data_IF_016724940333
#
_entry.id   IF_016724940333
#
_cell.length_a   1.000
_cell.length_b   1.000
_cell.length_c   1.000
_cell.angle_alpha   90.00
_cell.angle_beta   90.00
_cell.angle_gamma   90.00
#
_symmetry.space_group_name_H-M   'P 1'
#
loop_
_entity.id
_entity.type
_entity.pdbx_description
1 polymer ?
#
# COMPACT_ATOMS: atom_id res chain seq x y z
N UNK A 1 -27.20 17.06 1.68
CA UNK A 1 -26.02 15.75 1.60
C UNK A 1 -25.15 15.80 2.15
N UNK A 2 -24.95 14.11 3.19
CA UNK A 2 -24.09 13.99 3.78
C UNK A 2 -22.89 14.13 3.32
N UNK A 3 -21.75 14.89 4.04
CA UNK A 3 -20.44 15.47 3.63
C UNK A 3 -19.44 14.34 3.01
N UNK A 4 -19.38 13.52 3.84
CA UNK A 4 -18.82 12.15 2.93
C UNK A 4 -18.93 11.99 1.42
N UNK A 5 -20.62 11.96 0.99
CA UNK A 5 -20.73 11.54 -0.50
C UNK A 5 -19.90 12.51 -1.10
N UNK A 6 -20.00 14.21 -0.99
CA UNK A 6 -19.38 15.31 -1.86
C UNK A 6 -17.96 14.94 -1.68
N UNK A 7 -17.02 14.24 -0.47
CA UNK A 7 -16.14 13.96 -0.33
C UNK A 7 -15.25 13.07 -1.17
N UNK A 8 -16.45 12.04 -1.36
CA UNK A 8 -15.99 10.72 -2.31
C UNK A 8 -16.18 11.22 -3.43
N UNK A 9 -17.07 12.01 -4.30
CA UNK A 9 -17.18 12.88 -5.21
C UNK A 9 -16.04 13.44 -5.57
N UNK A 10 -15.60 14.12 -4.81
CA UNK A 10 -14.52 15.06 -5.22
C UNK A 10 -13.08 13.96 -5.69
N UNK A 11 -12.83 13.13 -4.92
CA UNK A 11 -11.53 11.87 -5.26
C UNK A 11 -12.00 11.37 -6.55
N UNK A 12 -13.00 10.84 -6.53
CA UNK A 12 -13.70 10.88 -8.15
C UNK A 12 -13.38 11.51 -9.17
N UNK A 13 -13.44 12.86 -8.93
CA UNK A 13 -13.45 14.10 -9.99
C UNK A 13 -11.92 14.71 -10.03
N UNK A 14 -11.10 14.34 -8.63
CA UNK A 14 -9.91 13.95 -8.80
C UNK A 14 -9.06 12.95 -9.97
N UNK A 15 -9.32 11.63 -9.92
CA UNK A 15 -9.15 10.64 -10.49
C UNK A 15 -9.57 11.12 -11.83
N UNK A 16 -10.46 11.74 -12.45
CA UNK A 16 -10.64 11.83 -13.82
C UNK A 16 -10.27 13.66 -14.50
N UNK A 17 -9.58 14.05 -13.77
CA UNK A 17 -8.10 14.52 -14.14
C UNK A 17 -7.12 14.30 -14.52
N UNK A 18 -6.60 12.93 -14.87
CA UNK A 18 -5.43 12.81 -15.46
C UNK A 18 -5.07 13.18 -16.46
N UNK A 19 -5.25 14.02 -17.54
CA UNK A 19 -4.95 14.96 -18.37
C UNK A 19 -3.79 15.96 -17.47
N UNK A 20 -4.30 16.53 -16.76
CA UNK A 20 -3.58 17.47 -15.34
C UNK A 20 -2.26 16.93 -15.18
N UNK A 21 -1.95 15.48 -15.09
CA UNK A 21 -0.94 15.09 -15.27
C UNK A 21 0.21 15.52 -16.11
N UNK A 22 -0.08 15.89 -17.25
CA UNK A 22 1.26 16.46 -18.07
C UNK A 22 1.48 17.94 -17.71
N UNK A 23 0.99 18.54 -16.61
CA UNK A 23 1.62 19.69 -16.20
C UNK A 23 2.82 19.49 -15.27
N UNK A 24 4.15 20.22 -15.67
CA UNK A 24 5.03 20.03 -15.33
C UNK A 24 5.35 20.04 -13.46
N UNK A 25 4.54 20.90 -12.68
CA UNK A 25 4.04 21.31 -11.30
C UNK A 25 3.49 19.92 -10.82
N UNK A 26 3.20 19.33 -11.52
CA UNK A 26 1.99 17.87 -10.92
C UNK A 26 2.66 16.52 -11.63
N UNK A 27 3.79 16.63 -12.12
CA UNK A 27 5.28 15.47 -12.17
C UNK A 27 5.84 15.73 -11.40
N UNK A 28 6.28 17.21 -10.52
CA UNK A 28 7.09 17.14 -9.54
C UNK A 28 6.75 17.20 -8.07
N UNK A 29 5.29 16.97 -8.09
CA UNK A 29 4.60 16.62 -6.96
C UNK A 29 4.47 15.05 -6.55
N UNK A 30 4.24 14.85 -8.12
CA UNK A 30 4.09 12.88 -7.95
C UNK A 30 5.63 12.56 -7.56
N UNK A 31 6.70 12.79 -8.78
CA UNK A 31 7.98 12.59 -7.97
C UNK A 31 8.34 12.46 -7.05
N UNK A 32 8.13 13.24 -6.02
CA UNK A 32 7.87 13.90 -4.64
C UNK A 32 7.37 13.03 -4.19
N UNK A 33 6.15 12.52 -4.28
CA UNK A 33 5.41 11.21 -3.70
C UNK A 33 6.27 10.12 -3.70
N UNK A 34 6.45 10.41 -4.87
CA UNK A 34 6.96 8.55 -4.82
C UNK A 34 8.25 8.52 -4.14
N UNK A 35 8.69 9.25 -4.37
CA UNK A 35 10.56 9.70 -3.38
C UNK A 35 9.83 9.15 -1.94
N UNK A 36 9.04 9.90 -1.35
CA UNK A 36 8.76 10.18 -0.13
C UNK A 36 8.00 8.40 0.15
N UNK A 37 7.17 8.43 -0.06
CA UNK A 37 6.37 6.77 -0.13
C UNK A 37 7.08 5.48 -0.74
N UNK A 38 7.48 5.66 -1.53
CA UNK A 38 8.47 4.48 -2.44
C UNK A 38 10.14 4.48 -1.57
N UNK A 39 10.71 5.39 -1.87
CA UNK A 39 12.15 5.44 -2.16
C UNK A 39 12.96 5.24 -0.34
N UNK A 40 12.16 6.39 0.75
CA UNK A 40 12.65 6.31 1.60
C UNK A 40 11.55 4.83 2.42
N UNK A 41 10.43 4.26 2.18
CA UNK A 41 10.38 3.29 2.82
C UNK A 41 11.19 2.00 2.54
N UNK A 42 12.09 1.72 1.62
CA UNK A 42 12.62 0.80 1.13
C UNK A 42 13.23 -0.03 2.38
N UNK A 43 13.89 0.94 3.26
CA UNK A 43 14.79 0.55 4.29
C UNK A 43 13.95 -0.46 5.33
N UNK A 44 12.62 -0.25 5.81
CA UNK A 44 11.05 -0.64 6.83
C UNK A 44 11.07 -1.68 6.06
N UNK A 45 10.55 -1.72 4.96
CA UNK A 45 10.06 -2.73 3.83
C UNK A 45 11.22 -4.15 3.76
N UNK A 46 12.62 -3.85 3.63
CA UNK A 46 13.81 -4.93 3.67
C UNK A 46 13.86 -5.67 5.11
N UNK A 47 13.49 -4.76 5.76
CA UNK A 47 13.64 -5.73 7.47
C UNK A 47 12.39 -6.05 7.64
N UNK A 48 11.29 -5.73 7.50
CA UNK A 48 10.12 -6.66 7.51
C UNK A 48 10.08 -8.03 6.64
N UNK A 49 10.43 -7.97 5.06
CA UNK A 49 10.82 -8.60 4.67
C UNK A 49 11.36 -10.04 4.99
N UNK A 50 12.66 -9.19 5.97
CA UNK A 50 13.86 -10.42 6.19
C UNK A 50 13.51 -11.03 7.25
N UNK A 51 12.90 -10.33 8.55
CA UNK A 51 12.40 -10.97 9.13
C UNK A 51 11.58 -11.66 9.12
N UNK A 52 10.39 -11.46 7.99
CA UNK A 52 9.55 -12.55 8.07
C UNK A 52 10.03 -13.88 7.20
N UNK A 53 10.44 -13.78 6.29
CA UNK A 53 11.79 -14.99 5.85
C UNK A 53 12.06 -15.92 6.59
N UNK A 54 13.21 -14.97 7.56
CA UNK A 54 13.33 -15.92 8.71
C UNK A 54 12.89 -16.47 9.68
N UNK A 55 12.01 -15.89 10.37
CA UNK A 55 10.96 -16.57 11.28
C UNK A 55 9.74 -17.13 9.91
N UNK A 56 9.64 -17.27 9.26
CA UNK A 56 8.68 -18.55 8.03
C UNK A 56 9.80 -19.61 8.38
N UNK A 57 10.93 -19.39 7.39
CA UNK A 57 12.05 -21.11 7.58
C UNK A 57 12.00 -21.30 9.14
N UNK A 58 12.24 -20.63 10.25
CA UNK A 58 12.55 -20.90 11.46
C UNK A 58 11.05 -21.53 12.39
N UNK A 59 10.27 -21.26 11.51
CA UNK A 59 8.68 -21.91 12.19
C UNK A 59 8.26 -22.95 11.46
N UNK A 60 8.26 -23.56 10.42
CA UNK A 60 8.21 -24.31 9.55
C UNK A 60 9.36 -25.86 9.81
N UNK A 61 10.46 -25.18 9.80
CA UNK A 61 11.11 -26.37 10.50
C UNK A 61 10.96 -27.05 11.86
N UNK A 62 10.46 -26.06 12.65
CA UNK A 62 9.75 -26.44 14.11
C UNK A 62 8.62 -27.52 13.80
N UNK A 63 7.61 -27.17 13.00
CA UNK A 63 6.47 -27.39 13.04
C UNK A 63 6.50 -29.17 12.26
N UNK A 64 7.03 -28.82 10.72
CA UNK A 64 6.90 -29.86 9.42
C UNK A 64 8.20 -30.50 9.50
N UNK A 65 9.35 -30.13 10.38
CA UNK A 65 10.65 -30.88 10.48
C UNK A 65 11.54 -30.33 9.05
N UNK A 66 12.35 -30.74 8.86
CA UNK A 66 13.40 -30.07 7.85
C UNK A 66 12.97 -30.66 6.67
N UNK A 67 11.62 -29.88 6.13
CA UNK A 67 11.45 -30.08 4.70
C UNK A 67 11.73 -28.70 3.93
N UNK A 68 12.71 -28.28 3.27
CA UNK A 68 12.99 -27.20 3.21
C UNK A 68 12.35 -26.67 1.73
N UNK A 69 12.34 -27.51 0.62
CA UNK A 69 11.18 -27.26 -1.00
C UNK A 69 9.68 -26.89 -0.43
N UNK A 70 9.03 -27.48 0.73
CA UNK A 70 8.26 -27.28 1.29
C UNK A 70 7.99 -26.19 1.67
N UNK A 71 8.66 -25.61 2.70
CA UNK A 71 8.49 -24.52 3.25
C UNK A 71 9.10 -22.78 2.65
N UNK A 72 9.52 -23.21 1.76
CA UNK A 72 9.98 -22.53 0.37
C UNK A 72 8.84 -21.86 -0.42
N UNK A 73 8.23 -23.04 -1.23
CA UNK A 73 6.94 -23.09 -1.95
C UNK A 73 5.68 -22.54 -1.27
N UNK A 74 5.46 -22.77 0.16
CA UNK A 74 4.30 -22.74 1.00
C UNK A 74 4.52 -21.03 1.15
N UNK A 75 5.95 -20.44 2.05
CA UNK A 75 6.25 -19.42 1.76
C UNK A 75 5.73 -18.20 1.10
N UNK A 76 6.16 -18.73 0.04
CA UNK A 76 5.91 -17.84 -1.45
C UNK A 76 4.68 -17.78 -2.21
N UNK A 77 3.94 -18.99 -1.89
CA UNK A 77 2.54 -19.25 -2.30
C UNK A 77 1.79 -18.36 -1.45
N UNK A 78 1.98 -18.25 0.23
CA UNK A 78 1.33 -17.01 1.34
C UNK A 78 1.82 -15.70 1.28
N UNK A 79 3.38 -15.76 0.84
CA UNK A 79 3.33 -14.02 0.58
C UNK A 79 2.57 -13.62 -0.70
N UNK A 80 2.65 -14.36 -1.86
CA UNK A 80 1.76 -13.52 -2.65
C UNK A 80 0.03 -13.36 -3.02
N UNK A 81 -0.83 -14.27 -2.06
CA UNK A 81 -1.73 -14.53 -2.08
C UNK A 81 -2.33 -13.60 -0.63
N UNK A 82 -1.77 -13.05 -0.04
CA UNK A 82 -2.31 -12.21 1.22
C UNK A 82 -0.64 -11.19 2.18
N UNK A 83 0.11 -12.05 2.30
CA UNK A 83 0.83 -11.26 3.48
C UNK A 83 1.80 -10.27 2.78
N UNK A 84 2.39 -10.28 1.83
CA UNK A 84 2.85 -9.18 1.20
C UNK A 84 2.23 -7.87 0.96
N UNK A 85 1.46 -8.11 0.10
CA UNK A 85 -0.06 -6.91 -0.07
C UNK A 85 -0.15 -6.29 1.26
N UNK A 86 -0.82 -6.87 1.71
CA UNK A 86 -1.28 -6.89 3.21
C UNK A 86 -0.37 -5.78 4.32
N UNK A 87 1.12 -6.18 4.39
CA UNK A 87 1.71 -6.13 4.99
C UNK A 87 2.24 -4.48 4.36
N UNK A 88 2.58 -4.27 3.05
CA UNK A 88 3.39 -3.12 3.02
C UNK A 88 2.67 -2.38 2.85
N UNK A 89 0.83 -2.39 2.16
CA UNK A 89 0.38 -1.54 2.21
C UNK A 89 -0.03 -0.92 4.44
N UNK A 90 0.20 -1.51 5.19
CA UNK A 90 -0.37 -1.57 6.28
C UNK A 90 1.07 -0.84 6.82
N UNK A 91 2.28 -0.81 6.80
CA UNK A 91 3.69 -0.01 6.46
C UNK A 91 3.32 1.35 5.88
N UNK A 92 2.81 1.29 4.76
CA UNK A 92 2.50 2.49 4.07
C UNK A 92 1.46 3.70 4.84
N UNK A 93 0.75 3.05 5.07
CA UNK A 93 -0.48 3.65 5.94
C UNK A 93 -0.12 3.79 7.39
N UNK A 94 0.59 2.97 8.54
CA UNK A 94 1.55 3.99 9.55
C UNK A 94 2.04 4.85 9.24
N UNK A 95 3.21 4.88 8.19
CA UNK A 95 4.11 5.38 7.87
C UNK A 95 4.51 6.92 7.81
N UNK A 96 3.49 7.01 6.10
CA UNK A 96 2.82 7.81 5.54
C UNK A 96 1.82 8.45 5.40
N UNK A 97 0.48 7.50 5.84
CA UNK A 97 -0.84 8.64 5.72
C UNK A 97 -1.08 9.24 6.90
N UNK A 98 -0.45 9.27 8.00
CA UNK A 98 -0.66 10.61 8.79
C UNK A 98 0.00 12.09 8.60
N UNK A 99 1.08 11.99 7.89
CA UNK A 99 1.99 12.77 7.55
C UNK A 99 0.86 13.30 6.54
N UNK A 100 0.37 12.68 5.36
CA UNK A 100 -0.36 13.24 4.07
C UNK A 100 -1.36 14.06 4.32
N UNK A 101 -2.07 13.25 5.84
CA UNK A 101 -3.08 13.71 6.35
C UNK A 101 -3.17 15.21 6.97
N UNK A 102 -1.78 15.14 7.55
CA UNK A 102 -1.56 16.30 8.43
C UNK A 102 -1.93 17.36 7.32
N UNK A 103 -0.54 17.27 6.20
CA UNK A 103 -0.53 18.05 5.19
C UNK A 103 -1.97 18.43 4.78
N UNK A 104 -2.84 17.93 3.66
CA UNK A 104 -3.95 18.61 3.51
C UNK A 104 -4.68 19.65 4.56
N UNK A 105 -4.79 18.61 5.66
CA UNK A 105 -5.40 19.34 6.91
C UNK A 105 -4.75 21.09 6.99
N UNK A 106 -3.92 20.80 7.09
CA UNK A 106 -2.83 22.17 7.59
C UNK A 106 -3.39 23.26 6.28
N UNK A 107 -3.84 22.60 4.78
CA UNK A 107 -3.95 23.33 3.75
C UNK A 107 -5.50 23.90 4.25
N UNK A 108 -6.29 23.32 4.68
CA UNK A 108 -7.86 23.07 4.98
C UNK A 108 -7.95 24.34 6.06
N UNK A 109 -7.17 24.27 6.89
CA UNK A 109 -7.09 25.14 8.31
C UNK A 109 -6.28 26.27 7.80
N UNK A 110 -5.63 26.61 7.42
CA UNK A 110 -5.09 27.90 6.98
C UNK A 110 -5.54 28.38 5.80
N UNK A 111 -6.78 28.23 5.08
CA UNK A 111 -7.21 28.71 4.04
C UNK A 111 -6.70 28.46 2.65
N UNK A 112 -5.03 28.03 2.52
CA UNK A 112 -4.58 27.40 1.56
C UNK A 112 -4.95 27.12 0.36
N UNK A 113 -6.10 26.26 0.73
CA UNK A 113 -6.98 25.40 -0.29
C UNK A 113 -7.36 26.67 -1.02
N UNK A 114 -8.47 27.41 -0.61
CA UNK A 114 -9.14 28.68 -1.34
C UNK A 114 -8.25 29.34 -2.15
N UNK A 115 -6.91 29.48 -1.41
CA UNK A 115 -5.58 30.74 -1.96
C UNK A 115 -5.02 30.51 -3.17
N UNK A 116 -5.05 28.74 -3.25
CA UNK A 116 -5.06 27.76 -4.66
C UNK A 116 -6.22 28.18 -5.84
N UNK A 117 -7.41 27.70 -5.35
CA UNK A 117 -8.37 28.24 -6.35
C UNK A 117 -8.80 29.71 -6.53
N UNK A 118 -8.08 30.24 -5.77
CA UNK A 118 -7.96 31.72 -6.51
C UNK A 118 -7.19 32.68 -6.91
N UNK A 119 -5.85 31.32 -7.13
CA UNK A 119 -4.52 31.72 -8.12
C UNK A 119 -5.02 30.73 -9.34
N UNK A 120 -6.34 30.42 -9.91
CA UNK A 120 -6.72 29.56 -10.96
C UNK A 120 -6.37 28.20 -10.79
N UNK A 121 -5.41 27.99 -9.83
CA UNK A 121 -5.03 26.19 -10.07
C UNK A 121 -5.80 25.61 -8.96
N UNK A 122 -6.21 24.44 -9.76
CA UNK A 122 -6.84 23.19 -9.25
C UNK A 122 -6.59 22.59 -7.96
N UNK A 123 -6.78 23.01 -6.71
CA UNK A 123 -6.41 21.97 -5.76
C UNK A 123 -6.64 20.82 -6.04
N UNK A 124 -7.59 19.92 -6.39
CA UNK A 124 -7.93 18.42 -6.95
C UNK A 124 -6.45 18.14 -7.55
N UNK A 125 -6.06 18.74 -9.00
CA UNK A 125 -5.55 17.75 -9.49
C UNK A 125 -4.00 18.35 -8.74
N UNK A 126 -3.48 19.43 -7.82
CA UNK A 126 -2.27 19.88 -7.88
C UNK A 126 -2.24 18.93 -6.27
N UNK A 127 -2.88 18.88 -5.08
CA UNK A 127 -3.10 17.86 -4.09
C UNK A 127 -2.95 17.09 -4.28
N UNK A 128 -4.25 16.09 -4.41
CA UNK A 128 -4.88 15.11 -4.47
C UNK A 128 -4.16 14.06 -5.34
N UNK A 129 -4.44 14.46 -6.81
CA UNK A 129 -4.05 13.55 -8.04
C UNK A 129 -2.48 13.07 -8.10
N UNK A 130 -1.43 13.49 -7.49
CA UNK A 130 -0.29 13.01 -7.27
C UNK A 130 0.22 12.19 -6.63
N UNK A 131 -0.71 12.20 -5.12
CA UNK A 131 -0.91 11.15 -3.75
C UNK A 131 -1.49 10.12 -4.10
N UNK A 132 -2.96 10.24 -4.94
CA UNK A 132 -4.12 9.03 -5.41
C UNK A 132 -3.19 8.12 -6.36
N UNK A 133 -2.53 8.61 -7.14
CA UNK A 133 -1.40 8.07 -8.19
C UNK A 133 -0.14 7.39 -7.50
N UNK A 134 0.62 7.80 -6.77
CA UNK A 134 1.92 7.72 -6.16
C UNK A 134 1.99 6.12 -5.40
N UNK A 135 0.83 6.72 -4.35
CA UNK A 135 0.61 5.75 -3.53
C UNK A 135 0.14 4.50 -3.84
N UNK A 136 -1.05 4.34 -4.28
CA UNK A 136 -1.24 2.71 -4.98
C UNK A 136 0.19 2.34 -5.92
N UNK A 137 1.22 2.88 -6.63
CA UNK A 137 2.00 2.49 -7.45
C UNK A 137 3.51 1.86 -6.71
N UNK A 138 3.54 2.92 -5.67
CA UNK A 138 3.99 2.52 -4.46
C UNK A 138 3.99 1.37 -3.84
N UNK A 139 3.13 1.13 -3.18
CA UNK A 139 2.43 -0.26 -2.64
C UNK A 139 2.64 -0.78 -3.51
N UNK A 140 2.53 -1.38 -4.59
CA UNK A 140 2.77 -2.51 -5.53
C UNK A 140 4.31 -2.46 -5.72
N UNK A 141 4.94 -1.38 -6.16
CA UNK A 141 6.65 -1.92 -6.27
C UNK A 141 6.86 -2.37 -4.67
N UNK A 142 6.83 -1.55 -4.17
CA UNK A 142 6.93 -2.42 -2.65
C UNK A 142 6.82 -3.53 -2.28
N UNK A 143 5.36 -4.00 -2.55
CA UNK A 143 5.01 -5.29 -2.38
C UNK A 143 5.76 -6.08 -2.97
N UNK A 144 6.22 -5.89 -4.56
CA UNK A 144 7.08 -6.99 -5.03
C UNK A 144 8.94 -6.94 -4.46
N UNK A 145 9.18 -5.74 -3.98
CA UNK A 145 10.49 -5.87 -3.07
C UNK A 145 10.26 -6.07 -2.34
N UNK A 146 9.02 -6.59 -1.03
CA UNK A 146 8.75 -7.04 -0.10
C UNK A 146 9.08 -8.47 -0.32
N UNK A 147 8.35 -9.66 -1.46
CA UNK A 147 8.55 -10.74 -2.30
C UNK A 147 10.07 -10.93 -1.92
N UNK A 148 11.24 -10.02 -2.88
CA UNK A 148 12.21 -11.02 -3.43
C UNK A 148 12.64 -10.76 -1.94
N UNK A 149 12.84 -9.80 -1.06
CA UNK A 149 13.61 -9.67 0.35
C UNK A 149 13.14 -11.22 1.27
N UNK A 150 11.68 -11.18 1.48
CA UNK A 150 11.54 -12.03 1.89
C UNK A 150 11.90 -13.46 1.80
N UNK A 151 11.77 -13.63 0.11
CA UNK A 151 12.18 -14.87 -0.28
C UNK A 151 13.42 -15.39 -0.49
N UNK A 152 14.20 -14.16 -0.92
CA UNK A 152 15.84 -14.27 -0.47
C UNK A 152 16.23 -14.58 0.73
N UNK A 153 16.05 -13.93 1.79
CA UNK A 153 16.64 -14.19 3.11
C UNK A 153 15.53 -15.85 3.38
N UNK A 154 14.75 -16.29 2.97
CA UNK A 154 14.31 -17.45 3.33
C UNK A 154 15.29 -18.48 2.61
N UNK A 155 15.66 -18.47 1.55
CA UNK A 155 16.72 -19.38 0.50
C UNK A 155 18.12 -19.00 1.51
N UNK A 156 18.82 -17.60 2.01
CA UNK A 156 19.93 -17.69 2.19
C UNK A 156 19.96 -18.42 3.84
N UNK A 157 18.77 -18.64 4.57
CA UNK A 157 18.89 -19.00 6.17
C UNK A 157 18.27 -20.95 5.97
N UNK A 158 18.01 -21.08 5.18
CA UNK A 158 16.98 -22.53 4.75
C UNK A 158 18.56 -23.29 4.13
N UNK A 159 19.09 -22.81 2.97
CA UNK A 159 20.13 -23.38 2.00
C UNK A 159 21.75 -22.76 2.36
N UNK A 160 22.81 -23.31 2.46
CA UNK A 160 23.96 -22.52 2.01
C UNK A 160 23.72 -22.46 0.62
N UNK A 161 23.63 -23.50 -0.79
CA UNK A 161 23.47 -23.27 -2.08
C UNK A 161 22.15 -23.98 -2.93
N UNK A 162 21.28 -23.30 -2.96
CA UNK A 162 20.52 -23.78 -3.77
C UNK A 162 20.55 -25.16 -5.04
N UNK A 163 19.75 -26.26 -4.84
CA UNK A 163 20.51 -26.45 -6.43
C UNK A 163 18.90 -25.93 -7.13
N UNK A 164 19.33 -26.80 -8.46
CA UNK A 164 18.86 -25.95 -9.28
C UNK A 164 17.30 -26.22 -9.57
N UNK A 165 16.80 -27.24 -8.80
CA UNK A 165 15.60 -28.39 -8.60
C UNK A 165 14.80 -27.61 -7.72
N UNK A 166 15.52 -27.37 -6.81
CA UNK A 166 15.32 -26.24 -5.66
C UNK A 166 14.57 -25.31 -5.84
N UNK A 167 15.36 -24.45 -6.99
CA UNK A 167 14.98 -22.90 -7.12
C UNK A 167 14.03 -23.04 -8.07
N UNK A 168 13.73 -23.95 -9.43
CA UNK A 168 12.16 -24.14 -9.87
C UNK A 168 11.41 -24.37 -9.21
N UNK A 169 11.52 -25.82 -7.97
CA UNK A 169 10.38 -25.81 -7.15
C UNK A 169 9.78 -24.72 -6.50
N UNK A 170 10.29 -24.00 -5.72
CA UNK A 170 10.32 -22.82 -4.86
C UNK A 170 9.46 -22.05 -5.67
N UNK A 171 9.43 -21.46 -6.98
CA UNK A 171 9.02 -20.49 -8.00
C UNK A 171 7.58 -20.88 -8.80
N UNK A 172 7.33 -22.28 -8.13
CA UNK A 172 6.01 -23.21 -8.67
C UNK A 172 4.79 -22.37 -8.34
N UNK A 173 4.63 -21.57 -7.18
CA UNK A 173 3.36 -20.59 -6.63
C UNK A 173 3.43 -19.58 -7.54
N UNK A 174 4.52 -19.14 -8.47
CA UNK A 174 4.52 -17.92 -9.40
C UNK A 174 3.78 -17.77 -10.42
N UNK A 175 2.83 -18.29 -10.43
CA UNK A 175 2.03 -17.99 -11.77
C UNK A 175 1.19 -16.64 -12.28
N UNK A 176 1.14 -16.12 -13.51
CA UNK A 176 0.51 -15.12 -14.04
C UNK A 176 -0.76 -14.82 -13.18
N UNK A 177 -1.73 -15.75 -12.92
CA UNK A 177 -3.02 -15.69 -11.76
C UNK A 177 -2.66 -14.94 -10.78
N UNK A 178 -1.29 -15.51 -9.93
CA UNK A 178 -1.36 -15.43 -8.63
C UNK A 178 -0.98 -14.07 -8.46
N UNK A 179 0.45 -13.67 -10.06
CA UNK A 179 1.06 -12.20 -9.82
C UNK A 179 0.23 -11.19 -10.08
N UNK A 180 -1.01 -11.54 -10.86
CA UNK A 180 -2.08 -10.59 -11.26
C UNK A 180 -2.68 -10.08 -10.21
N UNK A 181 -3.04 -11.60 -9.24
CA UNK A 181 -4.08 -11.04 -7.78
C UNK A 181 -3.31 -10.38 -6.77
N UNK A 182 -2.46 -10.60 -6.62
CA UNK A 182 -1.06 -9.76 -5.61
C UNK A 182 -0.67 -8.52 -5.98
N UNK A 183 -0.90 -7.94 -7.39
CA UNK A 183 -0.29 -6.28 -8.13
C UNK A 183 -1.74 -5.38 -7.76
N UNK A 184 -2.65 -6.86 -8.41
CA UNK A 184 -4.40 -6.08 -8.32
C UNK A 184 -4.36 -5.77 -6.19
N UNK A 185 -4.76 -6.55 -5.50
CA UNK A 185 -4.52 -6.65 -3.92
C UNK A 185 -3.50 -5.14 -3.76
N UNK A 186 -2.25 -5.44 -3.96
CA UNK A 186 -1.42 -4.21 -3.53
C UNK A 186 -2.05 -2.60 -3.97
N UNK A 187 -2.00 -2.83 -5.53
CA UNK A 187 -2.65 -1.26 -6.33
C UNK A 187 -4.18 -1.19 -5.03
N UNK A 188 -5.01 -2.43 -5.08
CA UNK A 188 -6.15 -1.80 -4.01
C UNK A 188 -6.29 -1.11 -2.73
N UNK A 189 -5.03 -1.90 -1.98
CA UNK A 189 -4.49 -1.26 -0.96
C UNK A 189 -4.45 -0.50 -0.53
N UNK A 190 -3.31 0.39 -1.51
CA UNK A 190 -2.02 1.35 -1.83
C UNK A 190 -3.06 2.69 -2.31
N UNK A 191 -4.59 2.19 -3.05
CA UNK A 191 -5.60 3.62 -3.03
C UNK A 191 -6.06 3.38 -1.92
N UNK A 192 -6.27 2.51 -1.41
CA UNK A 192 -7.44 2.99 0.07
C UNK A 192 -6.40 3.21 1.28
N UNK A 193 -4.79 3.40 1.24
CA UNK A 193 -4.53 4.37 2.09
C UNK A 193 -4.36 5.58 1.63
N UNK A 194 -3.96 5.61 0.19
CA UNK A 194 -4.06 7.48 -0.44
C UNK A 194 -5.52 7.73 -0.26
N UNK A 195 -6.87 7.19 -0.24
CA UNK A 195 -8.29 7.95 -0.17
C UNK A 195 -8.05 8.23 1.30
N UNK A 196 -7.95 7.41 2.25
CA UNK A 196 -8.27 7.21 4.06
C UNK A 196 -7.80 8.88 4.34
N UNK A 197 -6.24 8.71 3.68
CA UNK A 197 -5.17 10.22 4.27
C UNK A 197 -5.91 11.02 3.64
N UNK A 198 -6.18 11.20 2.27
CA UNK A 198 -6.70 12.64 1.34
C UNK A 198 -8.53 13.27 2.03
N UNK A 199 -8.91 11.88 2.32
CA UNK A 199 -10.47 12.01 3.11
C UNK A 199 -10.40 12.67 4.27
N UNK A 200 -9.73 12.10 4.99
CA UNK A 200 -9.26 13.09 6.45
C UNK A 200 -8.93 14.31 6.61
N UNK A 201 -7.77 14.29 5.45
CA UNK A 201 -7.23 15.62 5.95
C UNK A 201 -8.23 16.62 4.90
N UNK A 202 -8.82 16.01 4.19
CA UNK A 202 -9.97 17.43 3.49
C UNK A 202 -11.37 17.44 4.71
N UNK A 203 -11.69 16.46 5.25
CA UNK A 203 -12.86 16.58 6.81
C UNK A 203 -12.42 17.41 7.40
N UNK A 204 -10.63 18.20 7.55
CA UNK A 204 -10.47 18.41 8.72
C UNK A 204 -10.94 19.98 8.07
N UNK A 205 -11.58 20.60 9.63
CA UNK A 205 -12.04 21.96 9.67
C UNK A 205 -11.91 22.50 11.05
N UNK A 206 -11.67 24.06 11.35
CA UNK A 206 -11.99 24.48 12.44
C UNK A 206 -10.04 24.73 12.85
N UNK A 207 -9.64 24.99 13.95
CA UNK A 207 -8.43 25.21 14.01
C UNK A 207 -7.48 23.99 14.49
N UNK A 208 -6.19 24.53 15.00
CA UNK A 208 -4.98 24.02 14.90
C UNK A 208 -4.99 21.94 15.35
N UNK A 209 -5.65 22.20 16.44
CA UNK A 209 -6.04 20.79 16.60
C UNK A 209 -6.63 19.71 15.89
N UNK A 210 -7.52 20.15 14.59
CA UNK A 210 -7.89 19.30 13.46
C UNK A 210 -6.66 18.93 12.71
N UNK A 211 -5.67 18.85 12.78
CA UNK A 211 -4.72 19.00 11.72
C UNK A 211 -4.08 17.45 12.49
N UNK A 212 -3.71 17.15 13.96
CA UNK A 212 -3.31 16.23 14.12
C UNK A 212 -4.98 14.82 14.27
N UNK A 213 -5.87 15.72 14.29
CA UNK A 213 -7.33 14.40 14.43
C UNK A 213 -7.54 14.08 13.43
N UNK A 214 -6.96 14.61 12.12
CA UNK A 214 -7.13 14.06 11.16
C UNK A 214 -6.28 12.77 10.85
N UNK A 215 -4.62 13.33 11.41
CA UNK A 215 -4.03 12.29 11.04
C UNK A 215 -4.14 11.04 11.93
N UNK A 216 -5.27 11.16 13.10
CA UNK A 216 -5.55 9.86 13.55
C UNK A 216 -6.75 9.27 12.47
N UNK A 217 -7.48 9.96 12.71
CA UNK A 217 -8.93 9.70 12.07
C UNK A 217 -8.33 8.74 10.44
N UNK A 218 -7.33 9.12 9.86
CA UNK A 218 -6.85 8.84 8.62
C UNK A 218 -5.99 7.76 8.84
N UNK A 219 -5.78 7.05 9.60
CA UNK A 219 -4.78 5.64 9.98
C UNK A 219 -5.87 4.63 10.50
N UNK A 220 -6.91 5.43 11.34
CA UNK A 220 -7.80 4.36 11.47
C UNK A 220 -8.78 4.10 10.80
N UNK A 221 -9.02 4.84 9.94
CA UNK A 221 -10.18 4.51 8.63
C UNK A 221 -9.31 3.54 7.14
N UNK A 222 -8.40 4.25 7.73
CA UNK A 222 -7.13 3.55 6.39
C UNK A 222 -7.19 1.90 6.69
N UNK A 223 -6.63 1.85 8.32
CA UNK A 223 -6.32 0.55 8.27
C UNK A 223 -7.89 -0.80 8.61
N UNK A 224 -9.36 -0.18 8.57
CA UNK A 224 -10.17 -0.69 9.09
C UNK A 224 -10.70 -1.10 7.34
N UNK A 225 -10.31 0.07 6.42
CA UNK A 225 -10.90 -0.04 5.17
C UNK A 225 -9.82 -0.92 4.25
N UNK A 226 -8.33 -1.59 5.02
CA UNK A 226 -7.76 -2.43 4.04
C UNK A 226 -8.04 -3.78 4.68
N UNK A 227 -8.37 -4.24 6.07
CA UNK A 227 -8.55 -5.12 6.98
C UNK A 227 -10.16 -5.57 6.45
N UNK A 228 -11.09 -4.89 6.22
CA UNK A 228 -11.83 -5.26 5.56
C UNK A 228 -12.09 -5.38 4.17
N UNK A 229 -11.38 -4.47 3.26
CA UNK A 229 -11.15 -5.65 1.63
C UNK A 229 -10.41 -6.34 1.62
N UNK A 230 -9.44 -6.94 2.48
CA UNK A 230 -8.66 -8.35 2.71
C UNK A 230 -9.54 -9.18 2.85
N UNK A 231 -10.52 -9.12 4.07
CA UNK A 231 -11.36 -10.00 4.11
C UNK A 231 -12.13 -10.36 3.34
N UNK A 232 -12.77 -9.53 2.49
CA UNK A 232 -13.80 -9.93 1.20
C UNK A 232 -12.92 -10.36 0.21
N UNK A 233 -11.73 -10.28 0.02
CA UNK A 233 -11.13 -10.90 -1.22
C UNK A 233 -10.39 -12.36 -0.49
N UNK A 234 -10.47 -12.68 0.95
CA UNK A 234 -10.35 -13.87 1.22
C UNK A 234 -11.56 -14.70 1.49
N UNK A 235 -12.86 -14.28 1.74
CA UNK A 235 -14.04 -15.03 1.37
C UNK A 235 -14.69 -15.52 -0.36
N UNK A 236 -14.16 -13.81 -1.25
CA UNK A 236 -14.56 -13.90 -3.03
C UNK A 236 -14.58 -15.73 -3.23
N UNK A 237 -13.48 -16.69 -3.27
CA UNK A 237 -13.02 -17.46 -3.58
C UNK A 237 -13.85 -18.46 -2.80
N UNK A 238 -13.78 -18.54 -1.72
CA UNK A 238 -15.11 -19.49 -0.87
C UNK A 238 -16.27 -19.48 -1.19
N UNK A 239 -16.80 -18.32 -1.78
CA UNK A 239 -18.06 -17.94 -2.25
C UNK A 239 -18.52 -17.88 -3.63
N UNK A 240 -17.24 -18.76 -4.56
CA UNK A 240 -17.44 -19.31 -5.68
C UNK A 240 -17.34 -20.71 -6.11
N UNK A 241 -16.27 -21.24 -4.71
CA UNK A 241 -16.15 -22.39 -5.03
C UNK A 241 -17.38 -23.30 -3.91
N UNK A 242 -18.59 -23.38 -3.53
CA UNK A 242 -19.25 -24.52 -2.83
C UNK A 242 -19.02 -25.92 -3.15
N UNK A 243 -17.42 -26.19 -2.20
CA UNK A 243 -17.49 -28.03 -2.59
C UNK A 243 -15.95 -28.08 -1.85
#
# INVERSE_FOLDING_TARGET
MPPVINLLVQLCHALGRLPALRRAPVQAALGRQLQQCGLRALPGIACLGAALGLAAVQQMHHVYGANVDFTLRTLLQLLLSELAPLLTALFLLTRSSSGIAAEVAALRVHGEWRTLAAMQVDPLAFVLLPRLLAIPLASALLTLYLLLIAQGAAVLYALDAPDQATFYSMLEPLTPAMALLCLSKSLLFGALTAASSCLAGLAAEGDWPAVSQASARAVLFGLLAIVAADALFALLPALWSPA
#
